data_IF_601246397451
#
_entry.id   IF_601246397451
#
_cell.length_a   1.000
_cell.length_b   1.000
_cell.length_c   1.000
_cell.angle_alpha   90.00
_cell.angle_beta   90.00
_cell.angle_gamma   90.00
#
_symmetry.space_group_name_H-M   'P 1'
#
loop_
_entity.id
_entity.type
_entity.pdbx_description
1 polymer ?
#
# COMPACT_ATOMS: atom_id res chain seq x y z
N UNK A 1 64.05 -37.95 1.39
CA UNK A 1 62.63 -37.79 0.56
C UNK A 1 61.62 -38.50 1.52
N UNK A 2 60.22 -37.81 1.67
CA UNK A 2 59.31 -37.03 0.59
C UNK A 2 59.23 -35.48 0.46
N UNK A 3 59.61 -34.86 -0.52
CA UNK A 3 58.91 -33.37 -0.57
C UNK A 3 58.09 -33.13 -1.63
N UNK A 4 56.88 -33.61 -1.45
CA UNK A 4 55.39 -33.19 -1.91
C UNK A 4 54.11 -33.32 -1.10
N UNK A 5 53.81 -32.21 -1.18
CA UNK A 5 52.65 -32.17 -0.48
C UNK A 5 52.08 -30.82 -0.51
N UNK A 6 53.09 -30.02 -0.25
CA UNK A 6 52.57 -28.39 -0.06
C UNK A 6 52.52 -27.35 -1.08
N UNK A 7 52.20 -27.98 -2.38
CA UNK A 7 52.10 -26.94 -3.81
C UNK A 7 50.61 -27.87 -3.47
N UNK A 8 49.67 -28.72 -3.42
CA UNK A 8 48.58 -28.76 -3.54
C UNK A 8 47.13 -28.35 -2.70
N UNK A 9 47.67 -28.16 -1.39
CA UNK A 9 47.65 -27.18 -0.25
C UNK A 9 47.18 -25.17 -0.64
N UNK A 10 48.35 -25.03 -1.50
CA UNK A 10 48.14 -23.10 -1.91
C UNK A 10 47.18 -23.48 -3.26
N UNK A 11 47.45 -23.90 -4.05
CA UNK A 11 46.17 -24.00 -5.24
C UNK A 11 45.20 -24.02 -4.21
N UNK A 12 44.29 -25.23 -4.02
CA UNK A 12 43.01 -24.99 -3.19
C UNK A 12 42.97 -23.90 -1.74
N UNK A 13 43.85 -23.22 -1.77
CA UNK A 13 43.57 -21.97 -0.51
C UNK A 13 43.51 -20.61 -1.24
N UNK A 14 44.36 -21.05 -2.58
CA UNK A 14 43.99 -19.78 -3.67
C UNK A 14 42.79 -19.85 -4.88
N UNK A 15 42.12 -21.01 -4.28
CA UNK A 15 40.58 -20.75 -4.94
C UNK A 15 39.63 -20.92 -4.12
N UNK A 16 39.81 -21.05 -2.71
CA UNK A 16 38.81 -20.71 -1.15
C UNK A 16 39.01 -19.15 -1.01
N UNK A 17 39.90 -18.70 -1.23
CA UNK A 17 40.22 -17.35 -1.40
C UNK A 17 40.11 -17.01 -2.19
N UNK A 18 38.73 -17.12 -3.62
CA UNK A 18 38.26 -16.04 -4.61
C UNK A 18 37.54 -15.35 -3.71
N UNK A 19 38.87 -14.23 -3.17
CA UNK A 19 38.28 -12.87 -2.69
C UNK A 19 36.96 -12.23 -2.88
N UNK A 20 35.83 -12.42 -2.67
CA UNK A 20 35.09 -11.22 -2.48
C UNK A 20 35.15 -9.84 -2.24
N UNK A 21 36.66 -9.38 -2.97
CA UNK A 21 36.97 -8.30 -3.24
C UNK A 21 35.42 -7.97 -3.66
N UNK A 22 35.19 -6.29 -3.37
CA UNK A 22 34.62 -5.79 -3.37
C UNK A 22 35.44 -4.97 -4.56
N UNK A 23 35.18 -5.40 -6.01
CA UNK A 23 35.93 -5.22 -7.02
C UNK A 23 35.00 -3.94 -7.72
N UNK A 24 35.70 -2.67 -7.71
CA UNK A 24 35.90 -1.95 -7.92
C UNK A 24 34.99 -1.41 -9.30
N UNK A 25 33.67 -0.99 -8.78
CA UNK A 25 32.20 -1.18 -9.46
C UNK A 25 32.19 -0.39 -10.58
N UNK A 26 33.86 -0.35 -10.98
CA UNK A 26 33.63 0.75 -12.42
C UNK A 26 33.71 -0.04 -13.39
N UNK A 27 33.89 -1.01 -13.55
CA UNK A 27 34.17 -1.92 -14.85
C UNK A 27 32.90 -3.30 -14.95
N UNK A 28 32.18 -3.51 -14.37
CA UNK A 28 30.91 -4.62 -14.84
C UNK A 28 31.06 -4.62 -15.98
N UNK A 29 31.70 -5.23 -16.78
CA UNK A 29 31.74 -5.53 -18.01
C UNK A 29 30.59 -7.00 -18.43
N UNK A 30 29.38 -7.36 -17.43
CA UNK A 30 28.67 -8.46 -17.57
C UNK A 30 27.22 -7.61 -17.44
N UNK A 31 26.42 -8.07 -18.22
CA UNK A 31 24.84 -8.15 -18.31
C UNK A 31 24.29 -8.61 -16.83
N UNK A 32 23.55 -7.86 -16.17
CA UNK A 32 22.74 -8.07 -15.19
C UNK A 32 22.06 -7.25 -14.39
N UNK A 33 21.76 -7.68 -13.33
CA UNK A 33 20.78 -6.85 -12.24
C UNK A 33 21.41 -6.34 -10.73
N UNK A 34 21.72 -4.90 -10.61
CA UNK A 34 21.75 -4.34 -9.54
C UNK A 34 21.11 -3.62 -8.41
N UNK A 35 21.43 -4.47 -7.34
CA UNK A 35 20.61 -4.57 -6.44
C UNK A 35 20.74 -3.97 -4.76
N UNK A 36 22.10 -2.79 -5.35
CA UNK A 36 22.53 -2.02 -4.43
C UNK A 36 23.94 -2.86 -3.83
N UNK A 37 23.42 -3.74 -2.64
CA UNK A 37 24.61 -4.88 -1.91
C UNK A 37 24.91 -5.87 -2.52
N UNK A 38 24.16 -6.33 -4.07
CA UNK A 38 24.24 -7.60 -4.52
C UNK A 38 24.29 -7.44 -6.32
N UNK A 39 24.72 -7.85 -7.05
CA UNK A 39 24.71 -7.72 -8.09
C UNK A 39 24.29 -9.61 -8.92
N UNK A 40 23.58 -9.51 -9.78
CA UNK A 40 23.39 -10.87 -9.83
C UNK A 40 23.20 -10.34 -11.90
N UNK A 41 24.61 -11.44 -12.00
CA UNK A 41 24.70 -11.64 -13.70
C UNK A 41 23.92 -11.89 -14.40
N UNK A 42 23.50 -12.32 -15.53
CA UNK A 42 22.06 -13.33 -16.39
C UNK A 42 22.21 -14.70 -15.87
N UNK A 43 23.85 -15.14 -16.03
CA UNK A 43 23.98 -16.79 -16.21
C UNK A 43 23.68 -16.98 -14.83
N UNK A 44 23.77 -16.20 -13.60
CA UNK A 44 23.44 -16.52 -12.47
C UNK A 44 21.52 -16.69 -12.48
N UNK A 45 21.16 -15.31 -12.88
CA UNK A 45 19.32 -15.54 -13.26
C UNK A 45 18.84 -16.60 -13.77
N UNK A 46 19.42 -16.93 -14.83
CA UNK A 46 18.78 -18.32 -15.65
C UNK A 46 19.04 -19.40 -15.07
N UNK A 47 20.18 -19.75 -13.76
CA UNK A 47 20.84 -20.88 -13.10
C UNK A 47 19.38 -20.86 -12.00
N UNK A 48 18.56 -19.60 -11.67
CA UNK A 48 18.09 -19.86 -10.87
C UNK A 48 16.73 -20.17 -11.36
N UNK A 49 16.05 -19.37 -12.29
CA UNK A 49 15.03 -19.57 -13.14
C UNK A 49 14.99 -21.20 -13.25
N UNK A 50 16.12 -21.88 -13.71
CA UNK A 50 16.18 -23.14 -14.18
C UNK A 50 15.76 -24.46 -12.98
N UNK A 51 16.04 -23.42 -11.59
CA UNK A 51 15.90 -24.04 -10.36
C UNK A 51 14.33 -24.01 -10.14
N UNK A 52 13.87 -23.03 -10.23
CA UNK A 52 12.31 -22.49 -10.38
C UNK A 52 11.05 -23.24 -10.92
N UNK A 53 12.21 -23.46 -12.30
CA UNK A 53 11.42 -24.32 -13.32
C UNK A 53 11.85 -26.25 -13.33
N UNK A 54 12.39 -26.99 -12.39
CA UNK A 54 12.46 -28.13 -12.24
C UNK A 54 11.01 -28.64 -11.39
N UNK A 55 10.88 -29.77 -11.32
CA UNK A 55 9.76 -30.69 -10.89
C UNK A 55 9.19 -30.04 -9.60
N UNK A 56 10.26 -29.84 -8.81
CA UNK A 56 10.11 -29.46 -7.50
C UNK A 56 9.84 -28.06 -7.64
N UNK A 57 10.36 -27.47 -8.50
CA UNK A 57 10.32 -25.80 -8.24
C UNK A 57 9.11 -25.31 -8.48
N UNK A 58 8.88 -25.89 -9.55
CA UNK A 58 6.98 -25.97 -10.50
C UNK A 58 5.81 -26.17 -9.17
N UNK A 59 6.00 -26.79 -7.74
CA UNK A 59 5.27 -27.00 -6.50
C UNK A 59 5.20 -26.17 -6.08
N UNK A 60 6.38 -24.90 -5.98
CA UNK A 60 6.43 -23.95 -5.04
C UNK A 60 6.37 -22.53 -5.42
N UNK A 61 6.64 -22.67 -6.32
CA UNK A 61 6.36 -21.29 -7.47
C UNK A 61 5.19 -20.57 -6.41
N UNK A 62 5.16 -19.45 -6.30
CA UNK A 62 3.98 -18.12 -5.92
C UNK A 62 3.89 -17.28 -6.77
N UNK A 63 2.64 -17.03 -7.32
CA UNK A 63 2.42 -15.89 -7.91
C UNK A 63 2.88 -14.52 -6.77
N UNK A 64 3.09 -13.49 -7.79
CA UNK A 64 3.54 -12.17 -7.10
C UNK A 64 2.24 -11.65 -6.13
N UNK A 65 2.95 -10.92 -5.03
CA UNK A 65 1.67 -10.65 -4.29
C UNK A 65 2.03 -9.13 -3.95
N UNK A 66 1.79 -7.76 -4.47
CA UNK A 66 2.17 -6.80 -3.99
C UNK A 66 1.85 -5.52 -5.02
N UNK A 67 2.61 -4.23 -4.54
CA UNK A 67 1.94 -3.41 -5.79
C UNK A 67 3.36 -2.76 -6.24
N UNK A 68 3.95 -3.37 -6.97
CA UNK A 68 4.85 -3.15 -7.94
C UNK A 68 4.19 -3.64 -9.55
N UNK A 69 3.41 -4.50 -9.27
CA UNK A 69 2.75 -5.31 -10.34
C UNK A 69 1.13 -5.38 -10.53
N UNK A 70 0.11 -5.19 -11.55
CA UNK A 70 -1.09 -5.20 -11.33
C UNK A 70 -1.69 -6.70 -11.18
N UNK A 71 -2.39 -7.19 -10.34
CA UNK A 71 -2.45 -8.48 -10.55
C UNK A 71 -3.21 -9.51 -11.67
N UNK A 72 -3.24 -8.49 -12.40
CA UNK A 72 -3.67 -8.69 -13.99
C UNK A 72 -2.78 -9.43 -15.21
N UNK A 73 -1.59 -8.69 -14.85
CA UNK A 73 -0.17 -9.41 -14.92
C UNK A 73 0.70 -10.35 -15.15
N UNK A 74 -0.82 -11.35 -14.11
CA UNK A 74 0.00 -12.99 -13.77
C UNK A 74 1.06 -13.37 -13.46
N UNK A 75 1.88 -12.48 -13.20
CA UNK A 75 3.44 -12.52 -12.24
C UNK A 75 3.65 -13.65 -11.41
N UNK A 76 5.23 -14.19 -11.40
CA UNK A 76 5.31 -14.87 -10.27
C UNK A 76 6.49 -14.67 -9.91
N UNK A 77 7.03 -15.27 -8.86
CA UNK A 77 8.68 -14.80 -7.72
C UNK A 77 8.77 -16.26 -7.50
N UNK A 78 9.97 -15.89 -7.69
CA UNK A 78 11.31 -16.96 -6.98
C UNK A 78 12.29 -16.43 -5.79
N UNK A 79 12.36 -16.79 -4.74
CA UNK A 79 13.32 -15.96 -3.67
C UNK A 79 14.77 -16.20 -4.49
N UNK A 80 15.87 -15.37 -4.02
CA UNK A 80 17.17 -15.75 -4.42
C UNK A 80 17.84 -15.86 -3.12
N UNK A 81 18.18 -17.22 -2.64
CA UNK A 81 18.89 -17.46 -1.45
C UNK A 81 20.45 -16.97 -1.45
N UNK A 82 20.99 -16.61 -0.69
CA UNK A 82 22.17 -17.02 -0.69
C UNK A 82 23.02 -18.41 -0.89
N UNK A 83 23.94 -18.22 -1.56
CA UNK A 83 24.27 -19.80 -1.91
C UNK A 83 24.90 -20.48 -0.54
N UNK A 84 24.65 -21.60 -0.19
CA UNK A 84 24.58 -21.84 1.15
C UNK A 84 23.62 -22.85 1.67
N UNK A 85 22.67 -22.53 0.84
CA UNK A 85 20.98 -23.11 1.68
C UNK A 85 20.99 -24.16 0.31
N UNK A 86 21.11 -25.37 1.19
CA UNK A 86 21.14 -26.39 1.24
C UNK A 86 19.84 -27.05 0.69
N UNK A 87 18.83 -26.36 1.53
CA UNK A 87 17.45 -26.19 1.52
C UNK A 87 16.71 -25.87 0.71
N UNK A 88 15.66 -26.58 -0.13
CA UNK A 88 14.93 -25.79 -1.04
C UNK A 88 14.03 -24.83 -0.17
N UNK A 89 13.80 -23.73 -0.69
CA UNK A 89 12.87 -22.90 -0.78
C UNK A 89 11.37 -23.28 0.06
N UNK A 90 11.82 -22.70 1.41
CA UNK A 90 10.41 -23.45 2.32
C UNK A 90 9.34 -21.59 2.61
N UNK A 91 8.37 -21.70 2.86
CA UNK A 91 7.29 -20.98 3.12
C UNK A 91 8.22 -19.58 3.55
N UNK A 92 9.01 -19.68 5.15
CA UNK A 92 9.58 -19.22 5.60
C UNK A 92 11.08 -18.50 4.92
N UNK A 93 11.27 -18.95 4.00
CA UNK A 93 12.35 -18.40 3.28
C UNK A 93 12.06 -17.42 2.37
N UNK A 94 10.90 -17.61 1.83
CA UNK A 94 9.73 -16.39 0.66
C UNK A 94 9.81 -14.99 1.49
N UNK A 95 9.22 -14.87 3.10
CA UNK A 95 9.46 -13.74 3.92
C UNK A 95 10.44 -12.97 4.55
N UNK A 96 11.19 -13.82 4.39
CA UNK A 96 13.04 -13.90 4.84
C UNK A 96 13.72 -13.47 3.54
N UNK A 97 13.34 -13.80 2.10
CA UNK A 97 14.05 -13.62 1.06
C UNK A 97 13.95 -11.66 0.85
N UNK A 98 15.34 -11.49 0.55
CA UNK A 98 15.50 -10.04 0.56
C UNK A 98 15.48 -9.70 -0.95
N UNK A 99 15.62 -10.77 -1.68
CA UNK A 99 15.69 -10.82 -3.19
C UNK A 99 15.20 -11.43 -3.73
N UNK A 100 14.70 -11.35 -4.62
CA UNK A 100 13.14 -12.14 -5.84
C UNK A 100 13.26 -12.13 -7.26
N UNK A 101 13.48 -13.15 -8.04
CA UNK A 101 12.85 -13.04 -9.61
C UNK A 101 11.54 -12.68 -9.47
N UNK A 102 11.09 -11.89 -10.43
CA UNK A 102 10.38 -11.88 -10.90
C UNK A 102 9.87 -12.23 -12.25
N UNK A 103 8.87 -13.42 -13.04
CA UNK A 103 8.77 -13.81 -14.40
C UNK A 103 7.30 -13.67 -14.85
N UNK A 104 7.10 -14.12 -16.10
CA UNK A 104 5.50 -14.51 -16.18
C UNK A 104 5.51 -15.83 -16.76
N UNK A 105 4.17 -16.12 -16.82
CA UNK A 105 4.00 -17.38 -17.23
C UNK A 105 4.19 -18.43 -18.23
N UNK A 106 5.69 -17.59 -18.89
CA UNK A 106 6.61 -18.28 -19.70
C UNK A 106 7.94 -18.50 -19.44
N UNK A 107 8.02 -18.53 -17.98
CA UNK A 107 9.15 -18.03 -17.47
C UNK A 107 10.32 -16.89 -18.01
N UNK A 108 9.82 -15.75 -18.97
CA UNK A 108 10.34 -14.66 -19.16
C UNK A 108 10.51 -13.81 -18.14
N UNK A 109 11.87 -13.70 -17.68
CA UNK A 109 12.01 -12.15 -16.69
C UNK A 109 11.49 -10.93 -16.85
N UNK A 110 10.96 -10.85 -15.95
CA UNK A 110 10.63 -9.29 -15.68
C UNK A 110 11.50 -8.34 -15.08
N UNK A 111 11.82 -8.73 -14.20
CA UNK A 111 12.61 -7.53 -13.31
C UNK A 111 13.56 -8.89 -12.22
N UNK A 112 14.38 -8.21 -11.33
CA UNK A 112 14.43 -8.94 -10.58
C UNK A 112 14.33 -7.35 -8.64
N UNK A 113 13.32 -7.93 -8.12
CA UNK A 113 12.61 -7.38 -6.86
C UNK A 113 14.21 -7.51 -5.63
N UNK A 114 14.37 -6.49 -4.58
CA UNK A 114 14.73 -5.95 -3.40
C UNK A 114 13.95 -4.99 -2.74
N UNK A 115 14.03 -6.46 -1.54
CA UNK A 115 13.48 -5.91 0.01
C UNK A 115 13.72 -4.79 0.26
N UNK A 116 12.86 -3.60 0.58
CA UNK A 116 13.32 -2.06 1.54
C UNK A 116 13.42 -2.26 3.00
N UNK A 117 13.77 -1.54 3.31
CA UNK A 117 13.32 -1.10 4.89
C UNK A 117 12.34 -1.06 5.05
N UNK A 118 11.47 -0.69 4.27
CA UNK A 118 9.52 -0.82 5.00
C UNK A 118 8.82 -1.41 4.30
N UNK A 119 9.91 -3.14 4.62
CA UNK A 119 9.48 -4.19 4.48
C UNK A 119 8.41 -4.17 2.59
N UNK A 120 8.57 -3.27 2.22
CA UNK A 120 8.05 -3.27 0.16
C UNK A 120 8.88 -4.01 -0.32
N UNK A 121 8.94 -4.06 -1.73
CA UNK A 121 9.87 -4.33 -2.83
C UNK A 121 9.88 -3.12 -3.79
N UNK A 122 11.50 -2.95 -4.83
CA UNK A 122 11.69 -2.57 -5.13
C UNK A 122 12.75 -3.34 -6.27
N UNK A 123 12.07 -2.59 -8.15
CA UNK A 123 12.54 -3.24 -8.73
C UNK A 123 14.40 -2.64 -8.62
N UNK A 124 15.36 -4.14 -8.35
CA UNK A 124 16.63 -3.86 -8.89
C UNK A 124 16.81 -2.93 -10.50
N UNK A 125 18.44 -2.35 -10.43
CA UNK A 125 18.66 -1.48 -11.92
C UNK A 125 19.28 -2.60 -12.89
N UNK A 126 18.79 -2.73 -14.07
CA UNK A 126 19.21 -3.39 -14.96
C UNK A 126 20.28 -2.46 -15.45
N UNK A 127 21.58 -3.74 -15.41
CA UNK A 127 22.93 -3.13 -15.82
C UNK A 127 22.99 -3.41 -17.26
N UNK A 128 23.22 -3.13 -18.74
CA UNK A 128 23.68 -3.46 -19.81
C UNK A 128 24.90 -3.01 -20.28
N UNK A 129 26.04 -3.50 -20.44
CA UNK A 129 27.49 -3.71 -20.74
C UNK A 129 27.75 -1.85 -22.01
N UNK A 130 26.70 -2.50 -22.92
CA UNK A 130 26.83 -1.67 -23.81
C UNK A 130 25.95 -0.26 -23.51
N UNK A 131 25.27 0.20 -22.51
CA UNK A 131 24.04 1.21 -22.50
C UNK A 131 25.21 1.87 -21.50
N UNK A 132 25.00 3.07 -21.62
CA UNK A 132 25.94 4.68 -21.45
C UNK A 132 25.19 5.15 -20.44
N UNK A 133 25.89 5.23 -19.25
CA UNK A 133 25.32 5.48 -17.79
C UNK A 133 24.36 7.21 -18.46
N UNK A 134 24.56 7.66 -19.34
CA UNK A 134 23.89 9.36 -19.35
C UNK A 134 22.01 8.42 -20.37
N UNK A 135 22.17 7.49 -20.82
CA UNK A 135 20.79 7.19 -21.53
C UNK A 135 19.87 6.62 -20.23
N UNK A 136 20.58 6.48 -19.54
CA UNK A 136 20.25 5.73 -17.81
C UNK A 136 18.83 6.72 -17.65
N UNK A 137 19.64 7.86 -17.40
CA UNK A 137 18.52 9.29 -16.58
C UNK A 137 17.98 10.27 -17.81
N UNK A 138 18.25 10.01 -18.97
CA UNK A 138 17.58 10.53 -20.01
C UNK A 138 16.28 9.76 -20.60
N UNK A 139 15.54 9.90 -19.59
CA UNK A 139 14.18 9.80 -19.80
C UNK A 139 13.12 10.76 -20.18
N UNK A 140 13.12 10.57 -21.67
CA UNK A 140 12.17 11.56 -22.04
C UNK A 140 10.84 11.83 -21.82
N UNK A 141 10.56 13.25 -21.28
CA UNK A 141 8.92 13.67 -20.70
C UNK A 141 9.15 13.17 -19.19
N UNK A 142 9.96 12.23 -18.82
CA UNK A 142 9.82 12.16 -17.01
C UNK A 142 10.08 13.31 -16.19
N UNK A 143 9.11 13.08 -15.27
CA UNK A 143 8.53 13.88 -14.43
C UNK A 143 8.57 13.57 -12.89
N UNK A 144 9.25 12.33 -12.91
CA UNK A 144 9.48 12.14 -11.33
C UNK A 144 10.26 10.70 -11.43
N UNK A 145 10.35 10.34 -10.13
CA UNK A 145 11.44 9.00 -9.97
C UNK A 145 10.28 7.35 -9.38
N UNK A 146 10.18 6.94 -10.00
CA UNK A 146 9.97 4.71 -9.49
C UNK A 146 10.85 4.43 -8.82
N UNK A 147 10.36 4.80 -7.10
CA UNK A 147 11.11 3.98 -6.03
C UNK A 147 10.47 2.82 -5.43
N UNK A 148 10.47 1.73 -5.63
CA UNK A 148 9.05 0.38 -5.60
C UNK A 148 7.89 0.94 -6.01
N UNK A 149 6.84 1.04 -5.44
CA UNK A 149 5.76 1.27 -5.45
C UNK A 149 5.08 2.37 -5.50
N UNK A 150 6.19 3.80 -5.02
CA UNK A 150 5.77 4.67 -4.74
C UNK A 150 6.65 5.51 -6.08
N UNK A 151 5.99 6.65 -6.45
CA UNK A 151 6.51 7.61 -7.30
C UNK A 151 6.83 8.61 -6.77
N UNK A 152 7.50 9.63 -7.10
CA UNK A 152 8.60 10.86 -6.17
C UNK A 152 8.06 11.94 -7.64
N UNK A 153 7.34 12.97 -7.62
CA UNK A 153 7.86 13.93 -8.86
C UNK A 153 8.50 14.55 -8.46
N UNK A 154 8.78 15.49 -9.51
CA UNK A 154 9.82 16.38 -9.65
C UNK A 154 9.50 17.64 -8.89
N UNK A 155 8.55 18.12 -8.73
CA UNK A 155 8.48 19.04 -7.95
C UNK A 155 8.31 18.99 -6.55
N UNK A 156 8.27 17.55 -5.89
CA UNK A 156 8.40 17.60 -4.81
C UNK A 156 10.32 17.11 -4.63
N UNK A 157 10.61 16.53 -5.80
CA UNK A 157 12.52 16.82 -5.57
C UNK A 157 12.97 17.87 -5.14
N UNK A 158 12.52 19.11 -6.31
CA UNK A 158 12.85 20.23 -6.38
C UNK A 158 12.89 21.10 -4.82
N UNK A 159 11.75 20.47 -4.10
CA UNK A 159 11.34 21.36 -2.94
C UNK A 159 12.08 20.76 -2.04
N UNK A 160 12.64 19.45 -2.00
CA UNK A 160 13.55 18.58 -0.96
C UNK A 160 14.92 18.87 -1.63
N UNK A 161 15.64 19.60 -2.72
CA UNK A 161 17.08 20.27 -2.77
C UNK A 161 16.80 21.18 -1.77
N UNK A 162 15.88 22.33 -2.60
CA UNK A 162 16.04 23.66 -1.87
C UNK A 162 16.65 23.68 -0.36
N UNK A 163 15.45 22.92 0.36
CA UNK A 163 15.46 22.63 1.72
C UNK A 163 16.46 22.14 1.98
N UNK A 164 17.11 21.12 1.13
CA UNK A 164 18.77 20.32 1.73
C UNK A 164 19.51 21.41 1.41
N UNK A 165 19.82 22.31 0.71
CA UNK A 165 20.84 23.31 0.22
C UNK A 165 20.78 24.57 1.40
N UNK A 166 19.80 25.14 1.89
CA UNK A 166 19.38 25.29 3.05
C UNK A 166 20.08 25.00 4.52
N UNK A 167 20.24 23.70 4.24
CA UNK A 167 20.57 23.00 5.72
C UNK A 167 22.15 22.85 5.71
N UNK A 168 22.86 22.49 4.52
CA UNK A 168 24.32 22.70 4.13
C UNK A 168 24.98 23.19 5.43
N UNK A 169 26.06 22.67 5.54
CA UNK A 169 27.03 23.20 6.83
C UNK A 169 26.53 23.72 7.80
N UNK A 170 25.17 23.54 8.53
CA UNK A 170 24.28 24.48 9.71
C UNK A 170 24.50 23.34 10.40
N UNK A 171 25.81 22.27 10.63
CA UNK A 171 25.79 21.55 11.47
C UNK A 171 24.51 20.67 12.15
N UNK A 172 23.24 20.68 11.41
CA UNK A 172 22.41 19.90 11.41
C UNK A 172 22.24 18.49 11.41
N UNK A 173 21.54 17.51 11.72
CA UNK A 173 21.65 15.84 11.59
C UNK A 173 21.38 15.96 9.65
N UNK A 174 20.91 16.68 9.07
CA UNK A 174 21.02 16.24 8.09
C UNK A 174 21.49 18.31 7.23
N UNK A 175 22.04 17.73 6.28
CA UNK A 175 22.10 16.19 4.80
C UNK A 175 23.13 15.81 5.71
N UNK A 176 23.30 14.44 5.88
CA UNK A 176 24.04 13.33 6.58
C UNK A 176 24.89 12.66 5.40
N UNK A 177 26.42 12.86 5.96
CA UNK A 177 27.44 12.03 4.66
C UNK A 177 26.85 10.47 4.10
N UNK A 178 26.63 10.24 3.10
CA UNK A 178 26.31 9.35 1.94
C UNK A 178 27.32 8.01 2.80
N UNK A 179 26.97 6.94 3.17
CA UNK A 179 27.30 5.76 3.35
C UNK A 179 26.84 4.34 3.20
N UNK A 180 27.52 3.72 1.93
CA UNK A 180 26.32 2.56 0.90
C UNK A 180 27.42 2.31 -0.41
N UNK A 181 27.18 1.31 -0.89
CA UNK A 181 27.86 0.79 -2.04
C UNK A 181 27.72 1.46 -3.70
N UNK A 182 26.73 2.31 -3.47
CA UNK A 182 26.65 2.95 -4.69
C UNK A 182 27.36 3.77 -5.35
N UNK A 183 28.34 4.37 -4.14
CA UNK A 183 29.15 5.85 -4.48
C UNK A 183 30.54 5.51 -3.48
N UNK A 184 31.16 6.10 -3.90
CA UNK A 184 32.38 6.48 -3.34
C UNK A 184 32.63 7.40 -2.36
N UNK A 185 33.31 7.13 -1.21
CA UNK A 185 32.77 8.37 0.10
C UNK A 185 33.73 9.29 -0.37
N UNK A 186 34.85 9.29 -1.01
CA UNK A 186 36.06 10.42 -1.63
C UNK A 186 35.00 11.41 -2.31
N UNK A 187 33.70 11.05 -2.67
CA UNK A 187 33.18 11.84 -3.52
C UNK A 187 31.96 13.20 -2.63
N UNK A 188 32.41 12.38 -1.17
CA UNK A 188 31.53 13.58 -0.37
C UNK A 188 30.01 13.81 -0.57
N UNK A 189 29.38 13.18 -1.04
CA UNK A 189 28.22 13.05 -1.03
C UNK A 189 26.97 13.34 -0.15
N UNK A 190 25.85 13.40 0.07
CA UNK A 190 25.09 13.86 1.34
C UNK A 190 23.84 13.33 0.90
N UNK A 191 22.93 12.47 1.84
CA UNK A 191 21.88 12.83 1.63
C UNK A 191 20.82 13.25 2.43
N UNK A 192 19.47 13.49 2.02
CA UNK A 192 18.27 14.32 2.55
C UNK A 192 17.11 13.51 2.14
N UNK A 193 16.37 13.31 3.62
CA UNK A 193 15.60 11.91 3.03
C UNK A 193 14.05 13.18 2.41
N UNK A 194 13.22 12.40 1.91
CA UNK A 194 12.33 12.69 0.98
C UNK A 194 10.96 12.09 1.53
N UNK A 195 10.54 13.56 2.82
CA UNK A 195 8.95 12.84 3.69
C UNK A 195 7.77 13.44 2.78
N UNK A 196 7.42 13.01 1.45
CA UNK A 196 5.96 12.67 0.52
C UNK A 196 4.99 12.69 0.80
N UNK A 197 4.72 11.63 1.31
CA UNK A 197 3.72 11.13 2.19
C UNK A 197 2.64 11.73 2.72
N UNK A 198 3.64 12.97 3.66
CA UNK A 198 2.39 13.85 5.11
C UNK A 198 2.80 14.97 4.69
N UNK A 199 3.55 15.30 3.66
CA UNK A 199 3.61 17.09 3.10
C UNK A 199 4.38 17.46 4.24
N UNK A 200 4.40 16.97 5.69
CA UNK A 200 5.29 18.04 6.55
C UNK A 200 7.01 17.54 6.47
N UNK A 201 7.15 18.41 5.43
CA UNK A 201 8.52 18.19 5.53
C UNK A 201 9.28 19.04 6.36
N UNK A 202 9.42 18.11 7.30
CA UNK A 202 10.42 18.18 8.57
C UNK A 202 11.46 19.02 8.42
N UNK A 203 11.12 20.53 8.98
CA UNK A 203 12.62 21.36 8.90
C UNK A 203 13.74 20.78 9.30
N UNK A 204 13.48 19.79 10.46
CA UNK A 204 14.33 19.39 11.25
C UNK A 204 14.05 18.20 11.68
N UNK A 205 14.57 16.96 10.73
CA UNK A 205 14.31 15.87 11.12
C UNK A 205 15.79 15.25 12.29
N UNK A 206 15.09 15.07 13.60
CA UNK A 206 16.22 15.20 14.57
C UNK A 206 16.49 13.06 14.50
N UNK A 207 16.17 12.58 13.80
CA UNK A 207 16.15 11.24 13.74
C UNK A 207 16.33 10.47 12.63
N UNK A 208 17.23 9.67 12.11
CA UNK A 208 17.39 8.61 10.67
C UNK A 208 16.06 7.68 10.20
N UNK A 209 15.59 8.95 10.13
CA UNK A 209 13.41 8.43 9.36
C UNK A 209 13.36 8.42 9.02
N UNK A 210 13.42 7.45 7.40
CA UNK A 210 12.75 7.89 5.94
C UNK A 210 13.50 6.48 5.43
N UNK A 211 12.84 5.88 3.98
CA UNK A 211 13.17 4.81 3.50
C UNK A 211 13.92 5.81 2.10
N UNK A 212 13.37 7.12 1.68
CA UNK A 212 13.65 7.24 0.44
C UNK A 212 14.31 8.39 0.45
N UNK A 213 15.41 9.01 -0.45
CA UNK A 213 16.66 9.90 0.18
C UNK A 213 16.68 10.57 -1.40
N UNK A 214 17.44 12.01 -1.26
CA UNK A 214 17.86 12.48 -2.49
C UNK A 214 19.57 12.57 -1.82
N UNK A 215 20.32 12.49 -3.33
CA UNK A 215 22.01 12.48 -2.82
C UNK A 215 22.10 13.88 -3.46
N UNK A 216 23.04 14.70 -2.64
CA UNK A 216 23.26 15.91 -3.25
C UNK A 216 24.88 15.82 -3.20
N UNK A 217 25.20 16.65 -4.02
CA UNK A 217 27.22 16.71 -3.54
C UNK A 217 27.15 17.75 -2.76
N UNK A 218 28.21 18.25 -2.03
CA UNK A 218 28.99 19.56 -1.80
C UNK A 218 28.34 20.76 -1.88
N UNK A 219 27.66 20.99 -2.98
CA UNK A 219 27.32 22.38 -3.76
C UNK A 219 25.47 22.27 -3.67
N UNK A 220 25.19 20.93 -3.33
CA UNK A 220 23.85 21.06 -3.15
C UNK A 220 22.91 20.66 -4.22
N UNK A 221 23.71 20.32 -5.43
CA UNK A 221 23.12 20.19 -6.37
C UNK A 221 22.73 18.60 -6.41
N UNK A 222 21.67 17.78 -7.12
CA UNK A 222 21.10 16.80 -7.36
C UNK A 222 21.71 15.94 -8.20
N UNK A 223 22.51 14.58 -7.64
CA UNK A 223 22.93 13.44 -8.38
C UNK A 223 22.00 11.94 -8.05
N UNK A 224 21.11 11.87 -7.11
CA UNK A 224 20.48 10.95 -7.69
C UNK A 224 19.11 10.76 -6.52
N UNK A 225 18.36 10.21 -6.73
CA UNK A 225 17.25 9.70 -5.86
C UNK A 225 17.17 8.17 -5.38
N UNK A 226 17.88 7.51 -4.31
CA UNK A 226 17.69 6.47 -3.23
C UNK A 226 16.76 6.03 -2.42
N UNK A 227 16.42 4.76 -2.77
CA UNK A 227 15.69 4.19 -1.45
C UNK A 227 16.90 2.97 -0.77
N UNK A 228 16.51 2.96 0.61
CA UNK A 228 17.33 2.02 1.41
C UNK A 228 16.88 0.72 1.55
N UNK A 229 17.41 -0.39 1.20
CA UNK A 229 17.37 -1.74 1.65
C UNK A 229 17.31 -1.98 2.57
N UNK A 230 16.56 -3.23 3.14
CA UNK A 230 16.65 -4.01 4.34
C UNK A 230 17.78 -4.21 5.08
N UNK A 231 18.81 -4.51 4.18
CA UNK A 231 19.92 -4.66 4.79
C UNK A 231 20.69 -3.29 5.06
N UNK A 232 20.49 -2.06 5.04
CA UNK A 232 20.62 -0.74 5.49
C UNK A 232 21.85 -0.13 4.54
N UNK A 233 21.43 -0.83 3.35
CA UNK A 233 22.35 -0.37 1.68
C UNK A 233 20.83 0.93 1.07
N UNK A 234 21.73 0.89 -0.14
CA UNK A 234 20.88 1.47 -0.88
C UNK A 234 20.69 1.51 -2.30
N UNK A 235 19.66 1.65 -3.81
CA UNK A 235 19.61 1.22 -4.78
C UNK A 235 19.18 2.63 -5.42
N UNK A 236 19.58 2.51 -6.50
CA UNK A 236 18.69 3.89 -7.11
C UNK A 236 17.69 3.84 -7.77
N UNK A 237 16.71 4.75 -7.75
CA UNK A 237 15.43 5.10 -8.34
C UNK A 237 15.50 5.46 -9.59
N UNK A 238 14.51 4.44 -10.42
CA UNK A 238 14.64 5.08 -11.58
C UNK A 238 13.47 6.58 -12.23
N UNK A 239 14.66 6.92 -13.22
CA UNK A 239 13.26 8.48 -13.62
C UNK A 239 12.20 7.45 -14.72
N UNK A 240 10.95 7.86 -14.11
CA UNK A 240 9.86 7.45 -14.83
C UNK A 240 9.12 8.82 -15.03
N UNK A 241 8.22 8.45 -15.99
CA UNK A 241 6.84 9.32 -16.65
C UNK A 241 5.95 8.92 -16.11
N UNK A 242 5.03 9.50 -15.17
CA UNK A 242 3.67 9.33 -15.19
C UNK A 242 3.11 10.17 -15.52
N UNK A 243 1.78 10.07 -16.66
CA UNK A 243 1.12 10.20 -17.14
C UNK A 243 0.25 11.34 -15.95
N UNK A 244 0.33 12.81 -15.96
CA UNK A 244 -1.00 13.38 -15.01
C UNK A 244 -2.53 13.09 -15.32
N UNK A 245 -2.74 12.28 -14.40
CA UNK A 245 -4.25 12.03 -14.48
C UNK A 245 -4.44 13.11 -15.75
N UNK A 246 -5.49 12.73 -16.68
CA UNK A 246 -5.80 13.52 -18.25
C UNK A 246 -6.26 14.43 -17.32
N UNK A 247 -6.57 16.01 -17.79
CA UNK A 247 -7.34 17.49 -16.95
C UNK A 247 -8.62 17.07 -17.61
N UNK A 248 -9.00 16.83 -18.37
CA UNK A 248 -10.03 16.27 -18.63
C UNK A 248 -11.47 15.63 -18.68
N UNK A 249 -11.05 14.81 -17.46
CA UNK A 249 -11.84 14.35 -16.19
C UNK A 249 -12.22 15.62 -15.83
N UNK A 250 -13.01 16.59 -15.88
CA UNK A 250 -13.53 17.78 -15.32
C UNK A 250 -13.67 16.87 -13.61
N UNK A 251 -13.46 17.95 -12.94
CA UNK A 251 -13.65 17.82 -11.16
C UNK A 251 -14.78 17.22 -10.88
N UNK A 252 -15.66 16.29 -11.25
CA UNK A 252 -16.54 14.99 -10.34
C UNK A 252 -16.21 14.79 -9.28
N UNK A 253 -15.36 16.09 -8.48
CA UNK A 253 -15.42 16.06 -6.98
C UNK A 253 -14.96 14.67 -6.76
N UNK A 254 -13.15 14.76 -6.70
CA UNK A 254 -12.59 13.76 -6.03
C UNK A 254 -13.24 12.76 -5.17
N UNK A 255 -13.70 11.29 -6.12
CA UNK A 255 -14.72 10.86 -5.48
C UNK A 255 -13.85 9.73 -4.55
N UNK A 256 -13.83 10.42 -3.40
CA UNK A 256 -13.51 9.81 -2.09
C UNK A 256 -13.28 8.32 -2.10
N UNK A 257 -12.55 7.90 -3.15
CA UNK A 257 -12.73 6.20 -3.28
C UNK A 257 -11.75 5.97 -1.72
N UNK A 258 -13.18 4.80 -0.78
CA UNK A 258 -13.12 4.36 0.61
C UNK A 258 -12.00 2.90 0.16
N UNK A 259 -10.80 3.01 0.18
CA UNK A 259 -10.00 1.22 0.41
C UNK A 259 -10.81 0.91 2.28
N UNK A 260 -10.75 -0.49 1.71
CA UNK A 260 -11.06 -1.23 3.03
C UNK A 260 -10.92 -2.95 3.18
N UNK A 261 -11.50 -3.25 3.87
CA UNK A 261 -11.52 -4.69 3.93
C UNK A 261 -13.06 -5.33 3.44
N UNK A 262 -13.64 -6.32 3.13
CA UNK A 262 -14.86 -6.73 3.29
C UNK A 262 -14.85 -7.85 3.95
N UNK A 263 -15.22 -8.16 4.71
CA UNK A 263 -15.73 -9.78 5.72
C UNK A 263 -16.89 -10.43 5.88
N UNK A 264 -17.48 -11.21 5.20
CA UNK A 264 -18.96 -11.53 5.41
C UNK A 264 -19.69 -10.67 5.37
N UNK A 265 -19.96 -9.67 4.12
CA UNK A 265 -20.75 -8.65 3.52
C UNK A 265 -20.14 -7.08 4.47
N UNK A 266 -19.26 -7.79 5.21
CA UNK A 266 -19.25 -6.52 6.08
C UNK A 266 -17.92 -5.25 5.93
N UNK A 267 -18.52 -3.94 5.31
CA UNK A 267 -16.92 -3.11 4.86
C UNK A 267 -16.11 -2.94 5.99
N UNK A 268 -14.93 -3.13 6.22
CA UNK A 268 -14.38 -2.12 6.99
C UNK A 268 -13.40 -0.73 6.75
N UNK A 269 -13.28 0.30 6.96
CA UNK A 269 -12.97 1.39 6.29
C UNK A 269 -11.80 1.83 6.79
N UNK A 270 -10.39 2.20 5.96
CA UNK A 270 -9.14 1.95 6.23
C UNK A 270 -8.92 3.02 7.41
N UNK A 271 -9.49 4.12 7.42
CA UNK A 271 -9.97 5.23 8.25
C UNK A 271 -10.16 4.81 9.75
N UNK A 272 -11.19 3.79 9.50
CA UNK A 272 -11.61 3.39 11.28
C UNK A 272 -10.69 2.21 11.59
N UNK A 273 -9.55 1.64 10.52
CA UNK A 273 -9.08 0.30 10.88
C UNK A 273 -7.90 1.55 11.18
N UNK A 274 -7.16 2.22 10.83
CA UNK A 274 -6.00 3.16 10.95
C UNK A 274 -6.14 3.82 12.31
N UNK A 275 -7.39 4.28 12.68
CA UNK A 275 -7.56 4.89 14.10
C UNK A 275 -7.43 3.58 15.24
N UNK A 276 -8.33 2.30 14.86
CA UNK A 276 -8.13 1.11 15.26
C UNK A 276 -6.78 0.59 16.31
N UNK A 277 -5.72 0.69 14.99
CA UNK A 277 -4.11 0.25 14.79
C UNK A 277 -3.56 1.27 15.64
N UNK A 278 -3.49 2.32 15.62
CA UNK A 278 -3.10 3.65 16.87
C UNK A 278 -3.32 3.44 18.28
N UNK A 279 -4.55 3.22 18.13
CA UNK A 279 -5.27 2.41 19.92
C UNK A 279 -4.45 1.09 19.94
N UNK A 280 -4.22 -0.05 19.59
CA UNK A 280 -3.72 -1.13 19.60
C UNK A 280 -2.35 -0.86 20.27
N UNK A 281 -1.35 0.12 19.07
CA UNK A 281 -0.06 0.32 19.82
C UNK A 281 -0.36 1.64 21.15
N UNK A 282 -0.66 2.05 21.43
CA UNK A 282 -1.44 2.83 22.85
C UNK A 282 -1.01 1.54 23.73
N UNK A 283 -2.30 0.42 23.57
CA UNK A 283 -2.32 -0.46 24.68
C UNK A 283 -1.17 -1.41 24.59
N UNK A 284 -0.31 -1.31 23.96
CA UNK A 284 0.70 -2.07 23.51
C UNK A 284 2.16 -1.58 24.32
N UNK A 285 1.88 -0.29 24.31
CA UNK A 285 3.11 0.91 24.65
C UNK A 285 3.14 1.07 26.14
N UNK A 286 1.78 0.68 26.79
CA UNK A 286 1.40 0.62 28.26
C UNK A 286 1.74 -0.30 29.00
N UNK A 287 1.90 -1.96 28.61
CA UNK A 287 2.02 -2.91 29.14
C UNK A 287 1.13 -3.14 30.50
N UNK A 288 -0.28 -2.88 29.68
CA UNK A 288 -1.61 -3.24 30.59
C UNK A 288 -1.80 -4.84 30.05
N UNK A 289 -1.86 -5.92 30.88
CA UNK A 289 -2.21 -7.44 30.88
C UNK A 289 -3.87 -7.24 30.09
N UNK A 290 -3.82 -6.99 29.00
CA UNK A 290 -5.41 -7.56 28.32
C UNK A 290 -5.24 -8.32 26.91
N UNK A 291 -4.23 -9.35 27.16
CA UNK A 291 -4.13 -10.16 26.04
C UNK A 291 -3.96 -9.96 24.96
N UNK A 292 -3.93 -8.39 24.24
CA UNK A 292 -3.98 -7.79 22.89
C UNK A 292 -3.25 -6.29 23.26
N UNK A 293 -2.65 -6.10 21.93
CA UNK A 293 -2.26 -6.93 20.53
C UNK A 293 -1.73 -8.63 21.22
N UNK A 294 -2.24 -9.47 19.71
CA UNK A 294 -2.14 -10.63 20.25
C UNK A 294 -0.88 -11.64 19.22
N UNK A 295 0.45 -11.48 19.76
CA UNK A 295 1.39 -11.91 18.47
C UNK A 295 0.89 -12.81 17.45
N UNK A 296 0.67 -12.96 16.30
CA UNK A 296 0.47 -14.19 15.46
C UNK A 296 1.23 -14.43 14.04
N UNK A 297 1.63 -15.50 14.10
CA UNK A 297 2.58 -16.31 13.10
C UNK A 297 2.24 -17.93 12.71
N UNK A 298 1.64 -17.36 11.54
CA UNK A 298 0.05 -18.49 10.66
C UNK A 298 -0.58 -18.04 9.67
N UNK A 299 -0.94 -19.00 9.15
CA UNK A 299 -2.18 -18.95 7.81
C UNK A 299 -3.47 -18.01 8.56
N UNK A 300 -3.91 -17.23 7.71
CA UNK A 300 -3.66 -17.02 5.90
C UNK A 300 -2.70 -15.75 6.13
N UNK A 301 -1.94 -15.54 7.07
CA UNK A 301 -0.68 -14.26 6.65
C UNK A 301 0.70 -14.79 6.24
N UNK A 302 0.86 -14.38 5.97
CA UNK A 302 2.64 -14.48 5.46
C UNK A 302 3.75 -13.78 6.37
N UNK A 303 3.29 -13.31 7.21
CA UNK A 303 4.40 -12.37 7.94
C UNK A 303 3.65 -12.16 9.38
N UNK A 304 4.48 -12.49 10.28
CA UNK A 304 4.02 -12.38 11.69
C UNK A 304 3.56 -11.03 12.05
N UNK A 305 2.31 -10.83 12.48
CA UNK A 305 1.76 -9.60 13.00
C UNK A 305 0.79 -9.72 14.55
N UNK A 306 0.27 -8.42 14.60
CA UNK A 306 -0.18 -8.29 16.03
C UNK A 306 -1.65 -8.34 15.35
N UNK A 307 -2.12 -9.61 16.03
CA UNK A 307 -3.68 -9.45 16.09
C UNK A 307 -4.45 -8.35 17.35
N UNK A 308 -5.49 -7.75 16.46
CA UNK A 308 -6.50 -6.60 17.91
C UNK A 308 -7.69 -6.58 17.17
N UNK A 309 -8.50 -6.84 18.47
CA UNK A 309 -10.33 -7.13 18.51
C UNK A 309 -10.86 -5.79 17.70
N UNK A 310 -11.29 -6.10 16.43
CA UNK A 310 -12.61 -5.01 15.96
C UNK A 310 -14.12 -5.70 16.52
N UNK A 311 -14.98 -4.27 16.14
CA UNK A 311 -16.12 -4.67 16.29
C UNK A 311 -16.82 -4.66 14.71
N UNK A 312 -17.98 -5.45 14.42
CA UNK A 312 -18.11 -4.95 12.90
C UNK A 312 -18.37 -3.49 12.31
N UNK A 313 -18.08 -2.47 13.17
CA UNK A 313 -17.98 -1.03 12.61
C UNK A 313 -16.59 -0.66 12.17
N UNK A 314 -15.21 -1.93 12.75
CA UNK A 314 -14.15 -1.14 12.39
C UNK A 314 -13.34 -0.64 13.71
N UNK A 315 -14.23 -0.11 14.57
CA UNK A 315 -13.55 0.51 16.14
C UNK A 315 -13.30 -0.75 16.91
N UNK A 316 -12.08 -0.80 17.85
CA UNK A 316 -11.47 -1.29 18.79
C UNK A 316 -12.83 -1.96 20.32
N UNK A 317 -12.55 -3.14 20.90
CA UNK A 317 -13.28 -2.82 21.71
C UNK A 317 -12.27 -2.88 23.10
N UNK A 318 -12.65 -2.13 23.95
CA UNK A 318 -12.32 -1.59 25.44
C UNK A 318 -12.48 -2.51 26.55
N UNK A 319 -13.95 -3.13 26.48
CA UNK A 319 -14.42 -3.99 26.89
C UNK A 319 -15.45 -4.40 26.68
N UNK A 320 -15.55 -5.88 26.98
CA UNK A 320 -17.14 -6.67 26.70
C UNK A 320 -16.61 -8.12 25.86
N UNK A 321 -17.35 -8.64 24.93
CA UNK A 321 -16.96 -9.84 24.58
C UNK A 321 -16.73 -9.95 23.07
N UNK A 322 -15.67 -10.78 22.82
CA UNK A 322 -14.80 -10.44 21.24
C UNK A 322 -14.76 -10.46 20.48
N UNK A 323 -15.56 -9.94 19.16
CA UNK A 323 -16.04 -10.61 18.29
C UNK A 323 -15.17 -11.47 17.48
N UNK A 324 -16.08 -11.91 16.50
CA UNK A 324 -15.29 -12.96 15.71
C UNK A 324 -14.00 -12.23 14.72
N UNK A 325 -14.30 -10.46 14.41
CA UNK A 325 -12.76 -9.98 14.06
C UNK A 325 -12.31 -9.26 14.00
N UNK A 326 -10.87 -9.50 13.63
CA UNK A 326 -9.28 -8.85 14.05
C UNK A 326 -9.02 -8.45 13.19
N UNK A 327 -8.98 -7.35 13.47
CA UNK A 327 -7.81 -6.18 12.51
C UNK A 327 -6.32 -6.73 12.87
N UNK A 328 -5.79 -7.04 11.96
CA UNK A 328 -4.21 -7.59 11.27
C UNK A 328 -3.55 -6.67 11.26
N UNK A 329 -2.20 -6.40 12.14
CA UNK A 329 -1.37 -5.17 11.97
C UNK A 329 -0.35 -5.87 11.68
N UNK A 330 1.11 -5.14 11.07
CA UNK A 330 2.33 -5.23 11.18
C UNK A 330 2.42 -5.26 12.51
N UNK A 331 4.08 -5.85 12.35
CA UNK A 331 5.21 -5.32 14.06
C UNK A 331 5.31 -3.78 14.17
N UNK A 332 5.10 -3.18 13.36
CA UNK A 332 4.86 -1.54 13.69
C UNK A 332 3.80 -0.77 13.49
N UNK A 333 2.94 -1.52 13.53
CA UNK A 333 1.19 -1.01 14.14
C UNK A 333 0.32 -0.65 12.68
N UNK A 334 1.15 -0.95 11.29
CA UNK A 334 0.49 -0.64 10.13
C UNK A 334 -0.46 -1.61 9.98
N UNK A 335 -1.45 -1.02 9.56
CA UNK A 335 -2.41 -1.79 9.38
C UNK A 335 -2.71 -3.04 7.51
N UNK A 336 -2.42 -3.75 7.90
CA UNK A 336 -2.05 -5.56 6.78
C UNK A 336 -3.30 -5.64 6.22
N UNK A 337 -4.36 -5.88 7.00
CA UNK A 337 -5.40 -6.87 6.24
C UNK A 337 -6.54 -6.63 7.61
N UNK A 338 -7.69 -7.23 7.87
CA UNK A 338 -8.86 -7.63 8.77
C UNK A 338 -9.13 -9.31 8.15
N UNK A 339 -8.97 -9.93 9.68
CA UNK A 339 -9.30 -11.30 9.38
C UNK A 339 -10.42 -11.30 10.26
N UNK A 340 -11.23 -12.55 9.70
CA UNK A 340 -12.21 -13.17 10.80
C UNK A 340 -11.85 -14.67 11.14
N UNK A 341 -12.42 -14.41 12.52
CA UNK A 341 -11.88 -16.16 13.60
C UNK A 341 -12.95 -16.71 12.66
N UNK A 342 -12.74 -17.88 12.59
CA UNK A 342 -13.74 -19.05 12.39
C UNK A 342 -13.54 -20.03 13.28
N UNK A 343 -14.19 -21.19 13.13
CA UNK A 343 -14.37 -22.25 13.89
C UNK A 343 -12.93 -22.80 14.53
N UNK A 344 -12.24 -22.97 13.36
CA UNK A 344 -10.66 -23.24 13.71
C UNK A 344 -9.34 -22.43 13.66
N UNK A 345 -9.80 -21.56 12.19
CA UNK A 345 -8.68 -20.64 11.56
C UNK A 345 -9.53 -19.57 11.78
N UNK A 346 -7.94 -18.44 10.87
CA UNK A 346 -8.22 -16.83 10.80
C UNK A 346 -8.87 -17.23 9.67
N UNK A 347 -9.49 -16.55 8.73
CA UNK A 347 -9.73 -16.57 7.29
C UNK A 347 -9.56 -14.73 6.89
N UNK A 348 -8.68 -14.58 5.71
CA UNK A 348 -8.18 -12.69 5.60
C UNK A 348 -9.68 -12.40 5.15
N UNK A 349 -9.90 -11.15 5.23
CA UNK A 349 -11.17 -10.54 4.30
C UNK A 349 -9.88 -9.80 3.13
N UNK A 350 -11.18 -9.57 1.52
CA UNK A 350 -11.06 -9.11 0.80
C UNK A 350 -10.79 -7.51 0.77
N UNK A 351 -9.70 -7.37 0.45
CA UNK A 351 -9.58 -5.96 -0.04
C UNK A 351 -10.26 -5.14 -1.09
N UNK A 352 -10.84 -4.59 -0.65
CA UNK A 352 -11.53 -3.57 -1.84
C UNK A 352 -11.59 -2.39 -1.63
N UNK A 353 -11.85 -1.48 -2.81
CA UNK A 353 -12.06 0.02 -3.17
C UNK A 353 -13.43 0.06 -2.99
N UNK A 354 -14.16 0.47 -2.27
CA UNK A 354 -16.04 0.96 -2.73
C UNK A 354 -15.44 2.65 -3.30
N UNK A 355 -16.82 2.98 -4.30
CA UNK A 355 -16.46 4.18 -4.34
C UNK A 355 -17.51 4.75 -2.80
N UNK A 356 -16.72 5.53 -2.58
CA UNK A 356 -16.94 5.90 -0.73
C UNK A 356 -18.11 7.06 -0.16
N UNK A 357 -18.14 7.70 -2.07
CA UNK A 357 -18.88 9.29 -1.04
C UNK A 357 -20.67 8.68 -1.90
N UNK A 358 -21.72 8.74 -1.43
CA UNK A 358 -22.70 8.64 -1.83
C UNK A 358 -23.32 9.56 -2.80
N UNK A 359 -22.55 8.55 -4.15
CA UNK A 359 -22.87 9.32 -5.76
C UNK A 359 -24.15 9.77 -6.25
N UNK A 360 -25.03 10.50 -5.74
CA UNK A 360 -26.15 11.20 -5.72
C UNK A 360 -26.35 11.96 -6.91
N UNK A 361 -25.77 11.63 -8.56
CA UNK A 361 -25.80 12.36 -9.13
C UNK A 361 -27.25 13.34 -9.65
N UNK A 362 -28.53 12.83 -9.13
CA UNK A 362 -29.44 13.36 -9.66
C UNK A 362 -30.26 14.06 -8.23
N UNK A 363 -30.91 15.11 -8.67
CA UNK A 363 -31.85 15.47 -7.71
C UNK A 363 -33.12 14.69 -7.44
N UNK A 364 -33.53 14.56 -6.03
CA UNK A 364 -35.18 13.83 -6.24
C UNK A 364 -35.68 14.62 -6.20
N UNK A 365 -37.43 14.70 -6.73
CA UNK A 365 -38.10 15.23 -6.51
C UNK A 365 -39.60 14.72 -5.89
N UNK A 366 -39.61 14.89 -4.49
CA UNK A 366 -40.66 14.23 -3.70
C UNK A 366 -41.42 14.98 -3.44
N UNK A 367 -43.43 14.69 -4.34
CA UNK A 367 -44.29 15.78 -4.52
C UNK A 367 -43.79 17.08 -4.79
N UNK A 368 -44.01 18.49 -4.16
CA UNK A 368 -43.30 19.75 -4.29
C UNK A 368 -42.17 20.13 -3.48
N UNK A 369 -40.93 18.73 -2.63
CA UNK A 369 -40.45 18.96 -2.53
C UNK A 369 -38.74 18.67 -3.54
N UNK A 370 -37.85 19.17 -3.46
CA UNK A 370 -36.87 18.86 -4.02
C UNK A 370 -35.37 18.73 -3.35
N UNK A 371 -34.68 17.25 -3.55
CA UNK A 371 -33.87 17.19 -2.29
C UNK A 371 -32.26 16.94 -3.80
N UNK A 372 -31.18 18.16 -2.98
CA UNK A 372 -30.46 18.13 -3.64
C UNK A 372 -29.13 16.80 -3.44
N UNK A 373 -28.91 16.29 -4.36
CA UNK A 373 -27.64 15.42 -3.86
C UNK A 373 -26.81 15.44 -2.76
N UNK A 374 -26.47 16.89 -1.97
CA UNK A 374 -25.98 16.96 -0.96
C UNK A 374 -26.81 16.61 0.03
N UNK A 375 -28.06 16.60 0.23
CA UNK A 375 -28.48 16.44 1.22
C UNK A 375 -29.10 15.15 1.44
N UNK A 376 -29.19 14.68 0.32
CA UNK A 376 -29.11 13.06 0.58
C UNK A 376 -27.85 12.46 0.79
N UNK A 377 -27.18 12.61 0.29
CA UNK A 377 -25.80 12.25 0.75
C UNK A 377 -25.65 12.32 2.21
N UNK A 378 -26.11 13.71 3.11
CA UNK A 378 -25.76 13.98 4.17
C UNK A 378 -26.69 13.59 5.05
N UNK A 379 -27.71 12.79 4.80
CA UNK A 379 -29.14 11.62 5.26
C UNK A 379 -28.31 10.47 5.24
N UNK A 380 -28.28 10.04 4.15
CA UNK A 380 -27.38 8.59 3.74
C UNK A 380 -26.05 8.53 4.91
N UNK A 381 -24.94 9.18 4.69
CA UNK A 381 -24.14 9.23 5.86
C UNK A 381 -24.36 8.95 6.83
N UNK A 382 -25.53 10.10 7.94
CA UNK A 382 -25.94 10.03 8.94
C UNK A 382 -27.00 8.80 9.29
N UNK A 383 -27.15 7.90 8.51
CA UNK A 383 -28.09 6.58 8.29
C UNK A 383 -27.01 5.84 8.53
N UNK A 384 -26.00 5.35 7.75
CA UNK A 384 -25.08 4.64 7.47
C UNK A 384 -24.09 4.41 8.85
N UNK A 385 -23.75 5.62 9.99
CA UNK A 385 -22.78 6.05 11.16
C UNK A 385 -23.94 5.83 12.06
N UNK A 386 -25.58 5.59 12.24
CA UNK A 386 -25.83 5.40 13.14
C UNK A 386 -26.73 4.12 13.07
N UNK A 387 -26.43 3.40 12.12
CA UNK A 387 -26.60 1.38 11.76
C UNK A 387 -25.46 1.06 12.74
N UNK A 388 -24.21 1.88 13.16
CA UNK A 388 -23.30 1.52 13.72
C UNK A 388 -23.87 0.96 14.99
N UNK A 389 -24.42 1.78 15.48
CA UNK A 389 -24.83 1.96 17.07
C UNK A 389 -25.87 0.94 17.50
N UNK A 390 -25.83 0.70 18.86
CA UNK A 390 -27.20 -0.14 19.24
C UNK A 390 -28.36 1.03 18.86
N UNK A 391 -29.12 -0.20 18.19
CA UNK A 391 -30.70 0.74 18.02
C UNK A 391 -31.42 1.19 19.42
N UNK A 392 -31.06 2.64 19.99
CA UNK A 392 -31.77 3.33 20.64
C UNK A 392 -33.05 3.94 19.83
N UNK A 393 -32.91 4.48 18.89
CA UNK A 393 -33.79 4.93 17.71
C UNK A 393 -34.33 4.22 17.00
N UNK A 394 -35.29 4.95 16.50
CA UNK A 394 -36.02 3.80 15.42
C UNK A 394 -35.73 4.31 13.88
N UNK A 395 -34.44 4.92 13.78
CA UNK A 395 -33.70 5.42 12.13
C UNK A 395 -32.53 4.76 12.21
N UNK A 396 -31.72 4.13 11.37
CA UNK A 396 -32.56 3.47 10.25
C UNK A 396 -33.04 2.72 10.60
N UNK A 397 -33.73 2.32 9.53
CA UNK A 397 -35.45 1.08 10.26
C UNK A 397 -35.07 0.22 9.09
N UNK A 398 -35.09 -1.45 8.73
CA UNK A 398 -36.05 -1.68 7.48
C UNK A 398 -36.58 -1.52 6.86
N UNK A 399 -36.73 -1.87 4.97
CA UNK A 399 -37.64 -1.07 4.55
C UNK A 399 -37.30 -2.63 3.96
N UNK A 400 -39.03 -3.04 3.48
CA UNK A 400 -39.21 -4.69 3.00
C UNK A 400 -40.41 -3.54 1.49
N UNK A 401 -40.40 -2.65 1.11
CA UNK A 401 -41.43 -2.13 0.19
C UNK A 401 -40.51 -2.16 -1.14
N UNK A 402 -40.30 -1.38 -2.12
CA UNK A 402 -40.37 -1.44 -4.17
C UNK A 402 -39.00 -2.21 -3.74
N UNK A 403 -38.57 -2.81 -4.90
CA UNK A 403 -37.09 -3.26 -5.27
C UNK A 403 -36.15 -2.25 -5.40
N UNK A 404 -34.83 -2.00 -5.76
CA UNK A 404 -34.11 -1.04 -6.18
C UNK A 404 -33.42 -1.78 -6.97
N UNK A 405 -32.31 -0.82 -7.92
CA UNK A 405 -31.42 -1.31 -8.68
C UNK A 405 -30.44 -1.91 -7.61
N UNK A 406 -30.06 -1.52 -6.36
CA UNK A 406 -28.61 -1.96 -6.03
C UNK A 406 -29.23 -2.97 -4.70
N UNK A 407 -28.78 -4.25 -4.80
CA UNK A 407 -28.67 -4.89 -3.63
C UNK A 407 -29.68 -4.81 -2.28
N UNK A 408 -30.86 -5.35 -2.23
CA UNK A 408 -30.99 -5.35 -0.75
C UNK A 408 -30.11 -6.41 0.30
N UNK A 409 -30.17 -6.27 1.74
CA UNK A 409 -31.72 -5.74 2.42
C UNK A 409 -31.24 -4.05 2.45
N UNK A 410 -32.82 -3.24 2.58
CA UNK A 410 -32.84 -2.05 2.63
C UNK A 410 -33.09 -1.54 3.81
N UNK A 411 -32.58 -0.03 4.32
CA UNK A 411 -32.81 0.14 5.10
C UNK A 411 -33.52 1.85 4.90
N UNK A 412 -34.41 2.23 5.50
CA UNK A 412 -34.72 3.32 5.45
C UNK A 412 -34.25 4.91 6.33
N UNK A 413 -34.25 6.06 6.28
CA UNK A 413 -33.52 6.91 6.83
C UNK A 413 -34.48 8.19 6.87
N UNK A 414 -34.81 9.55 7.72
CA UNK A 414 -35.12 10.73 7.35
C UNK A 414 -34.22 11.47 6.29
N UNK A 415 -34.43 12.15 5.27
CA UNK A 415 -34.29 12.82 4.86
C UNK A 415 -34.70 14.23 4.89
N UNK A 416 -34.21 15.49 4.91
CA UNK A 416 -34.79 17.18 5.43
C UNK A 416 -34.43 17.97 4.76
N UNK A 417 -34.99 18.78 4.37
CA UNK A 417 -34.35 20.34 3.17
C UNK A 417 -33.82 21.09 4.68
N UNK A 418 -35.04 21.87 5.24
CA UNK A 418 -34.20 22.91 6.26
C UNK A 418 -34.75 22.95 7.86
N UNK A 419 -35.14 21.45 8.37
CA UNK A 419 -35.87 21.85 9.58
C UNK A 419 -34.66 21.10 11.11
N UNK A 420 -34.88 21.68 11.75
CA UNK A 420 -34.51 21.31 13.46
C UNK A 420 -35.50 20.95 14.14
N UNK A 421 -36.64 20.47 13.40
CA UNK A 421 -37.47 19.74 13.95
C UNK A 421 -37.07 18.35 14.30
N UNK A 422 -37.62 17.49 15.83
CA UNK A 422 -37.60 16.34 15.84
C UNK A 422 -38.06 14.98 15.16
N UNK A 423 -39.08 15.71 14.67
CA UNK A 423 -40.01 14.69 13.76
C UNK A 423 -39.53 14.30 12.33
N UNK A 424 -39.60 13.08 12.04
CA UNK A 424 -38.78 12.33 11.30
C UNK A 424 -39.06 13.18 9.93
N UNK A 425 -40.55 13.68 9.72
CA UNK A 425 -41.33 14.10 8.42
C UNK A 425 -41.54 13.60 7.39
N UNK A 426 -41.36 13.20 6.30
CA UNK A 426 -42.26 12.85 5.41
C UNK A 426 -41.34 11.81 4.34
N UNK A 427 -40.55 12.19 4.19
CA UNK A 427 -39.03 11.49 3.30
C UNK A 427 -38.13 10.74 3.85
N UNK A 428 -37.63 9.47 2.73
CA UNK A 428 -36.95 8.88 3.71
C UNK A 428 -35.51 8.68 2.55
N UNK A 429 -34.56 8.41 2.61
CA UNK A 429 -33.53 7.97 1.48
C UNK A 429 -33.35 6.29 2.22
N UNK A 430 -33.33 5.87 0.90
CA UNK A 430 -33.15 4.07 1.29
C UNK A 430 -31.72 3.88 0.97
N UNK A 431 -31.10 2.82 2.01
CA UNK A 431 -29.47 3.03 1.26
C UNK A 431 -29.72 1.15 1.81
N UNK A 432 -28.84 0.36 1.32
CA UNK A 432 -28.57 -1.02 1.57
C UNK A 432 -27.76 -1.01 2.61
N UNK A 433 -27.29 -2.23 2.86
CA UNK A 433 -26.53 -2.57 4.17
C UNK A 433 -24.56 -2.33 3.46
N UNK A 434 -24.54 -2.10 2.20
CA UNK A 434 -23.22 -1.47 2.40
C UNK A 434 -22.96 0.00 2.44
N UNK A 435 -24.16 0.68 2.67
CA UNK A 435 -24.13 1.78 2.50
C UNK A 435 -24.37 3.06 1.66
N UNK A 436 -24.84 1.59 -0.10
CA UNK A 436 -24.82 2.49 -1.05
C UNK A 436 -26.10 3.36 -0.68
N UNK A 437 -27.00 4.22 -2.09
CA UNK A 437 -28.25 4.90 -1.98
C UNK A 437 -28.84 3.66 -2.83
N UNK A 438 -30.33 3.09 -2.54
CA UNK A 438 -30.89 2.90 -3.42
C UNK A 438 -31.84 4.09 -4.02
N UNK A 439 -32.28 4.63 -3.39
CA UNK A 439 -33.16 5.94 -3.80
C UNK A 439 -34.29 6.50 -2.82
N UNK A 440 -34.91 7.20 -2.91
CA UNK A 440 -35.75 8.48 -2.29
C UNK A 440 -37.00 8.16 -2.32
N UNK A 441 -37.95 7.81 -1.15
CA UNK A 441 -38.74 7.64 -0.84
C UNK A 441 -40.03 8.99 0.02
N UNK A 442 -41.28 8.72 -0.49
CA UNK A 442 -42.14 9.92 0.52
C UNK A 442 -43.15 8.99 0.80
N UNK A 443 -43.75 9.69 1.87
CA UNK A 443 -45.15 9.16 2.70
C UNK A 443 -46.54 9.95 1.47
N UNK A 444 -47.04 8.91 1.08
CA UNK A 444 -48.30 9.25 0.19
C UNK A 444 -49.85 9.88 1.21
N UNK A 445 -49.80 10.70 0.81
CA UNK A 445 -51.12 12.04 2.05
C UNK A 445 -52.06 10.87 2.14
N UNK A 446 -52.69 10.35 0.70
CA UNK A 446 -53.72 9.89 1.01
C UNK A 446 -53.53 8.15 1.41
N UNK A 447 -52.64 7.55 1.28
CA UNK A 447 -52.64 5.89 1.27
C UNK A 447 -51.73 5.24 2.61
N UNK A 448 -51.04 6.45 2.87
CA UNK A 448 -50.16 6.74 4.10
C UNK A 448 -49.17 5.24 3.80
N UNK A 449 -48.24 5.08 2.42
CA UNK A 449 -47.46 4.14 2.17
C UNK A 449 -46.77 4.96 1.78
N UNK A 450 -45.18 4.58 1.64
CA UNK A 450 -43.84 4.63 1.37
C UNK A 450 -44.31 4.95 -0.50
N UNK A 451 -43.80 5.73 -1.19
CA UNK A 451 -43.85 5.93 -2.89
C UNK A 451 -42.44 6.57 -3.18
N UNK A 452 -42.31 5.88 -4.49
CA UNK A 452 -40.74 6.62 -4.83
C UNK A 452 -40.92 7.74 -5.66
N UNK A 453 -39.93 8.61 -5.23
CA UNK A 453 -39.65 9.80 -5.69
C UNK A 453 -38.99 9.57 -6.94
N UNK A 454 -39.46 10.72 -7.83
CA UNK A 454 -38.79 10.63 -9.16
C UNK A 454 -37.39 11.22 -9.35
N UNK A 455 -36.54 11.09 -9.98
CA UNK A 455 -35.23 11.11 -10.46
C UNK A 455 -35.14 12.19 -11.41
N UNK A 456 -34.57 13.91 -11.35
CA UNK A 456 -34.31 14.82 -11.90
C UNK A 456 -33.01 14.96 -12.08
N UNK A 457 -32.85 14.99 -14.06
CA UNK A 457 -31.50 15.51 -14.50
C UNK A 457 -31.29 16.79 -14.47
N UNK A 458 -30.19 16.74 -13.82
CA UNK A 458 -29.37 18.09 -14.01
C UNK A 458 -30.09 19.22 -14.83
N UNK A 459 -30.08 18.83 -16.51
CA UNK A 459 -30.76 19.71 -17.35
C UNK A 459 -32.55 19.95 -16.98
N UNK A 460 -33.50 18.89 -16.44
CA UNK A 460 -34.61 19.34 -15.90
C UNK A 460 -34.47 20.61 -15.26
N UNK A 461 -33.49 20.98 -14.60
CA UNK A 461 -33.61 21.55 -13.31
C UNK A 461 -32.92 23.46 -14.01
N UNK A 462 -32.51 23.28 -15.47
CA UNK A 462 -32.19 24.66 -15.46
C UNK A 462 -32.99 25.03 -16.94
N UNK A 463 -34.16 24.21 -17.38
CA UNK A 463 -34.85 24.74 -18.01
C UNK A 463 -36.40 25.70 -16.67
N UNK A 464 -36.25 25.53 -15.60
CA UNK A 464 -37.57 26.10 -14.90
C UNK A 464 -36.62 27.16 -14.14
#
# INVERSE_FOLDING_TARGET
MPKVNLFISWILLSFAVFSQTMLDRKELKENGYNCGDAFFNDLKVHYILKTAFSEEGRKIILPYSGPLYSDAMNYFTWPILSLGSMFGPTKSSWQKATYQIVFDKNGKVKDLIVRLANYQFAKCWRVESQRSEASIYSVEGSNGYECGPEFIPDSTIVKCLKIAGENLGKGHFYPLQYKGDLYSEDLGLKLWPIYYRNLVIHRYPNSPTGSFFIVINSTGQLRDVIVRTSKRNYIRCMRARKTPPAPDSVEFSQMSLRQGFICNGIFFDDNDLKQAGRLAQIVQKTKRPQGFPKFYDGPPFYSSCWLWPINKNGVSYRTGRLNKYRLVLTLDFKVLSVAMKGDNELLACESRVIEGDYHVLKSYRCQSDVFSPKEIASAAKKACKKRKRPQRSGFPAPYQGVEFDVTGPYLIYPVKKKSSSPKPGNHRVVINLMCDIAGILTMDPTTKELVECSAESPEALQER
#
